data_IF_914001868991
#
_entry.id   IF_914001868991
#
_cell.length_a   1.000
_cell.length_b   1.000
_cell.length_c   1.000
_cell.angle_alpha   90.00
_cell.angle_beta   90.00
_cell.angle_gamma   90.00
#
_symmetry.space_group_name_H-M   'P 1'
#
loop_
_entity.id
_entity.type
_entity.pdbx_description
1 polymer ?
#
# COMPACT_ATOMS: atom_id res chain seq x y z
N UNK A 1 15.54 22.63 -8.67
CA UNK A 1 16.36 22.30 -9.29
C UNK A 1 15.90 21.13 -10.34
N UNK A 2 15.94 20.99 -11.05
CA UNK A 2 15.12 20.12 -12.15
C UNK A 2 15.95 18.85 -11.45
N UNK A 3 17.18 18.86 -11.35
CA UNK A 3 18.29 17.36 -10.69
C UNK A 3 17.30 16.80 -9.57
N UNK A 4 16.64 17.65 -8.64
CA UNK A 4 15.91 16.71 -7.63
C UNK A 4 14.88 16.26 -8.23
N UNK A 5 13.78 16.94 -9.49
CA UNK A 5 12.77 16.65 -9.17
C UNK A 5 13.04 15.15 -10.50
N UNK A 6 14.11 15.16 -11.19
CA UNK A 6 14.37 14.11 -12.08
C UNK A 6 14.81 12.45 -10.88
N UNK A 7 15.67 12.97 -9.16
CA UNK A 7 15.74 11.63 -8.61
C UNK A 7 14.48 11.79 -8.09
N UNK A 8 13.27 12.27 -7.66
CA UNK A 8 12.48 11.71 -7.26
C UNK A 8 11.60 11.08 -8.33
N UNK A 9 11.89 11.06 -9.52
CA UNK A 9 10.77 10.59 -10.14
C UNK A 9 11.70 9.20 -10.51
N UNK A 10 12.92 8.90 -10.33
CA UNK A 10 13.52 8.12 -10.45
C UNK A 10 13.42 6.60 -9.20
N UNK A 11 13.23 7.71 -8.17
CA UNK A 11 13.04 6.82 -6.76
C UNK A 11 11.84 5.91 -6.86
N UNK A 12 10.47 6.60 -7.38
CA UNK A 12 9.63 6.80 -7.64
C UNK A 12 9.40 5.18 -8.65
N UNK A 13 9.72 5.50 -9.52
CA UNK A 13 9.68 4.40 -10.61
C UNK A 13 10.68 3.02 -10.10
N UNK A 14 11.38 2.96 -9.48
CA UNK A 14 12.23 1.98 -8.90
C UNK A 14 11.44 1.51 -7.83
N UNK A 15 10.07 1.94 -6.81
CA UNK A 15 9.49 1.68 -6.59
C UNK A 15 8.04 1.41 -6.65
N UNK A 16 7.62 1.25 -7.86
CA UNK A 16 6.99 0.93 -8.87
C UNK A 16 7.48 -0.28 -9.34
N UNK A 17 8.52 -1.00 -10.09
CA UNK A 17 8.93 -1.88 -10.06
C UNK A 17 9.21 -2.94 -9.06
N UNK A 18 9.85 -2.60 -7.95
CA UNK A 18 9.97 -3.17 -7.04
C UNK A 18 8.16 -3.64 -6.44
N UNK A 19 7.15 -3.31 -6.66
CA UNK A 19 6.15 -3.52 -6.24
C UNK A 19 5.19 -4.71 -7.48
N UNK A 20 5.69 -4.13 -8.72
CA UNK A 20 5.63 -5.05 -9.62
C UNK A 20 6.18 -6.55 -9.76
N UNK A 21 7.44 -6.11 -9.20
CA UNK A 21 8.15 -8.08 -9.07
C UNK A 21 7.67 -8.57 -7.77
N UNK A 22 6.69 -7.99 -6.83
CA UNK A 22 6.32 -8.71 -6.08
C UNK A 22 4.90 -9.19 -6.15
N UNK A 23 3.97 -8.47 -6.99
CA UNK A 23 2.85 -9.28 -7.68
C UNK A 23 2.73 -10.18 -9.31
N UNK A 24 3.13 -11.22 -9.14
CA UNK A 24 3.67 -11.57 -10.40
C UNK A 24 2.21 -12.01 -10.89
N UNK A 25 0.96 -12.06 -10.29
CA UNK A 25 -0.45 -12.28 -10.72
C UNK A 25 -0.59 -11.31 -11.64
N UNK A 26 0.05 -10.06 -11.59
CA UNK A 26 0.23 -8.98 -12.54
C UNK A 26 0.80 -9.02 -14.02
N UNK A 27 1.32 -9.75 -14.38
CA UNK A 27 2.32 -9.50 -15.14
C UNK A 27 1.56 -9.70 -16.39
N UNK A 28 0.56 -10.35 -16.55
CA UNK A 28 -0.06 -10.74 -17.88
C UNK A 28 -1.43 -9.33 -17.86
N UNK A 29 -1.53 -8.40 -16.72
CA UNK A 29 -2.17 -7.44 -17.01
C UNK A 29 -1.13 -6.70 -17.61
N UNK A 30 -0.50 -6.51 -17.16
CA UNK A 30 0.52 -5.00 -17.27
C UNK A 30 0.53 -4.99 -18.54
N UNK A 31 0.51 -6.55 -19.28
CA UNK A 31 1.21 -6.78 -20.57
C UNK A 31 -0.30 -5.86 -21.88
N UNK A 32 -1.41 -5.59 -21.46
CA UNK A 32 -2.15 -5.23 -21.86
C UNK A 32 -2.52 -3.99 -21.88
N UNK A 33 -1.37 -3.07 -21.44
CA UNK A 33 -1.36 -1.90 -21.67
C UNK A 33 -2.00 -0.85 -20.99
N UNK A 34 -3.01 -0.03 -22.18
CA UNK A 34 -3.98 1.40 -21.48
C UNK A 34 -5.32 0.05 -20.57
N UNK A 35 -5.21 -1.40 -21.11
CA UNK A 35 -6.81 -1.96 -20.37
C UNK A 35 -5.79 -2.19 -18.80
N UNK A 36 -4.81 -2.25 -18.69
CA UNK A 36 -4.49 -2.35 -17.24
C UNK A 36 -4.78 -1.68 -16.09
N UNK A 37 -5.03 -0.05 -16.43
CA UNK A 37 -5.72 0.78 -16.02
C UNK A 37 -7.03 1.08 -15.16
N UNK A 38 -7.72 -0.39 -15.88
CA UNK A 38 -9.03 -0.74 -15.60
C UNK A 38 -9.21 -1.90 -14.71
N UNK A 39 -10.16 -2.18 -13.73
CA UNK A 39 -10.42 -3.32 -12.65
C UNK A 39 -10.35 -4.87 -13.59
N UNK A 40 -9.64 -5.23 -12.99
CA UNK A 40 -9.86 -6.83 -13.51
C UNK A 40 -10.28 -7.67 -12.85
N UNK A 41 -10.86 -8.63 -12.99
CA UNK A 41 -11.09 -10.06 -12.02
C UNK A 41 -9.82 -11.21 -12.33
N UNK A 42 -9.42 -10.86 -10.90
CA UNK A 42 -8.42 -11.70 -10.14
C UNK A 42 -8.75 -12.86 -9.17
N UNK A 43 -8.69 -13.98 -9.18
CA UNK A 43 -9.31 -15.11 -8.70
C UNK A 43 -10.60 -14.85 -8.22
N UNK A 44 -11.53 -14.65 -8.78
CA UNK A 44 -12.68 -13.80 -8.60
C UNK A 44 -12.96 -12.60 -7.58
N UNK A 45 -12.18 -11.78 -7.52
CA UNK A 45 -12.20 -10.64 -6.89
C UNK A 45 -11.84 -9.45 -7.97
N UNK A 46 -12.12 -8.71 -7.76
CA UNK A 46 -12.26 -7.18 -8.68
C UNK A 46 -11.61 -6.37 -8.40
N UNK A 47 -10.16 -6.29 -8.89
CA UNK A 47 -8.81 -5.60 -8.14
C UNK A 47 -8.20 -4.74 -9.22
N UNK A 48 -8.09 -3.29 -8.64
CA UNK A 48 -7.21 -2.78 -9.78
C UNK A 48 -6.00 -2.78 -9.68
N UNK A 49 -5.07 -3.08 -10.78
CA UNK A 49 -3.63 -3.51 -10.34
C UNK A 49 -3.51 -1.86 -10.29
N UNK A 50 -3.63 -1.06 -10.55
CA UNK A 50 -3.09 0.56 -10.65
C UNK A 50 -3.68 1.01 -9.46
N UNK A 51 -4.58 0.73 -8.94
CA UNK A 51 -4.81 1.41 -7.42
C UNK A 51 -4.26 0.78 -6.48
N UNK A 52 -4.05 -0.86 -6.56
CA UNK A 52 -3.38 -1.31 -5.83
C UNK A 52 -2.00 -1.07 -5.87
N UNK A 53 -0.84 -0.60 -6.43
CA UNK A 53 0.06 -0.19 -7.07
C UNK A 53 0.72 0.93 -6.33
N UNK A 54 -0.48 1.71 -6.22
CA UNK A 54 -0.27 3.45 -5.62
C UNK A 54 -0.47 3.14 -3.96
N UNK A 55 -1.82 2.15 -3.83
CA UNK A 55 -1.44 1.98 -2.17
C UNK A 55 -0.32 1.35 -1.61
N UNK A 56 0.42 0.74 -2.28
CA UNK A 56 1.88 0.16 -1.69
C UNK A 56 2.77 1.26 -1.94
N UNK A 57 2.63 2.06 -2.93
CA UNK A 57 3.92 3.08 -3.25
C UNK A 57 3.92 4.16 -1.85
N UNK A 58 2.24 4.42 -1.34
CA UNK A 58 1.86 5.36 -0.52
C UNK A 58 2.83 4.88 1.12
N UNK A 59 2.23 3.67 1.68
CA UNK A 59 2.42 2.95 2.31
C UNK A 59 3.86 2.56 2.77
N UNK A 60 4.88 2.03 1.39
CA UNK A 60 5.84 2.20 1.41
C UNK A 60 6.52 3.11 1.43
N UNK A 61 6.12 4.45 1.34
CA UNK A 61 6.90 5.72 1.56
C UNK A 61 6.78 6.10 2.51
N UNK A 62 5.47 5.74 3.23
CA UNK A 62 5.72 6.47 5.07
C UNK A 62 6.71 5.66 5.88
N UNK A 63 6.56 4.40 5.39
CA UNK A 63 7.45 3.69 6.58
C UNK A 63 9.47 4.17 5.69
N UNK A 64 9.19 4.42 5.13
CA UNK A 64 10.69 4.85 4.35
C UNK A 64 10.82 6.35 5.13
N UNK A 65 10.00 7.14 4.66
CA UNK A 65 9.99 8.50 5.06
C UNK A 65 10.10 8.87 6.79
N UNK A 66 9.51 7.72 7.25
CA UNK A 66 9.40 7.60 8.26
C UNK A 66 8.10 8.52 9.11
N UNK A 67 7.78 8.96 8.02
CA UNK A 67 5.91 9.34 8.23
C UNK A 67 4.53 9.28 7.68
N UNK A 68 3.83 9.07 8.87
CA UNK A 68 3.45 9.33 10.05
C UNK A 68 4.51 8.17 10.90
N UNK A 69 4.81 8.70 12.27
CA UNK A 69 5.64 8.02 12.69
C UNK A 69 5.42 6.65 12.73
N UNK A 70 3.91 6.70 13.73
CA UNK A 70 3.26 5.96 13.64
C UNK A 70 2.91 4.55 12.98
N UNK A 71 3.38 4.72 11.62
CA UNK A 71 3.35 3.57 10.54
C UNK A 71 4.43 2.87 10.65
N UNK A 72 5.81 3.52 10.85
CA UNK A 72 7.03 2.43 11.31
C UNK A 72 6.87 2.18 12.41
N UNK A 73 6.53 2.32 13.51
CA UNK A 73 6.53 1.66 14.77
C UNK A 73 4.94 0.52 14.44
N UNK A 74 4.37 0.38 13.57
CA UNK A 74 3.38 -0.28 13.53
C UNK A 74 4.12 -1.80 12.73
N UNK A 75 4.71 -1.23 11.48
CA UNK A 75 5.34 -2.12 10.85
C UNK A 75 6.66 -2.67 11.52
N UNK A 76 7.30 -2.15 12.44
CA UNK A 76 8.22 -2.61 13.00
C UNK A 76 7.42 -3.68 13.91
N UNK A 77 6.53 -3.43 14.49
CA UNK A 77 5.54 -4.62 16.09
C UNK A 77 5.67 -5.74 15.18
N UNK A 78 4.81 -5.54 14.09
CA UNK A 78 4.22 -6.59 13.05
C UNK A 78 5.63 -7.38 12.37
N UNK A 79 6.56 -6.83 11.97
CA UNK A 79 7.98 -7.86 11.91
C UNK A 79 8.29 -8.25 12.89
N UNK A 80 8.56 -7.91 14.08
CA UNK A 80 9.12 -8.10 15.58
C UNK A 80 8.35 -9.74 15.77
N UNK A 81 6.61 -9.50 15.33
CA UNK A 81 6.08 -10.63 15.82
C UNK A 81 6.02 -11.68 14.59
N UNK A 82 7.06 -11.80 13.68
CA UNK A 82 7.40 -12.90 12.53
C UNK A 82 6.80 -12.47 11.45
N UNK A 83 5.77 -11.66 11.16
CA UNK A 83 4.63 -11.17 10.44
C UNK A 83 5.96 -10.82 8.77
N UNK A 84 5.80 -11.45 7.50
CA UNK A 84 6.32 -11.35 6.48
C UNK A 84 6.44 -10.46 5.68
N UNK A 85 7.61 -9.55 5.46
CA UNK A 85 7.57 -7.88 4.85
C UNK A 85 6.17 -7.65 4.14
N UNK A 86 5.62 -8.34 3.20
CA UNK A 86 5.35 -7.95 2.38
C UNK A 86 3.12 -7.82 2.68
N UNK A 87 3.45 -9.41 3.89
CA UNK A 87 1.97 -9.03 4.40
C UNK A 87 1.81 -8.06 5.66
N UNK A 88 2.96 -7.71 6.15
CA UNK A 88 2.96 -6.89 6.80
C UNK A 88 2.48 -5.26 6.09
N UNK A 89 3.05 -5.17 4.95
CA UNK A 89 2.57 -3.95 4.17
C UNK A 89 1.02 -4.07 3.62
N UNK A 90 0.50 -5.63 3.33
CA UNK A 90 -0.90 -5.83 3.09
C UNK A 90 -1.56 -5.25 3.81
N UNK A 91 -1.19 -5.73 5.63
CA UNK A 91 -2.16 -5.41 6.79
C UNK A 91 -2.16 -4.00 6.79
N UNK A 92 -1.13 -2.94 6.41
CA UNK A 92 -1.04 -1.59 6.65
C UNK A 92 -1.72 -1.14 5.55
N UNK A 93 -1.88 -1.41 4.14
CA UNK A 93 -2.29 -0.80 3.15
C UNK A 93 -3.98 -1.17 3.48
N UNK A 94 -4.54 -2.18 3.89
CA UNK A 94 -6.04 -2.48 4.10
C UNK A 94 -6.55 -1.66 5.24
N UNK A 95 -5.74 -1.56 5.90
CA UNK A 95 -6.33 -0.33 6.70
C UNK A 95 -6.29 1.09 5.98
N UNK A 96 -5.48 1.42 5.49
CA UNK A 96 -5.33 2.85 4.98
C UNK A 96 -6.33 2.80 3.73
N UNK A 97 -6.54 1.86 3.20
CA UNK A 97 -7.35 1.65 1.95
C UNK A 97 -8.97 1.82 2.47
N UNK A 98 -9.62 1.57 3.19
CA UNK A 98 -10.69 1.57 4.07
C UNK A 98 -10.46 2.76 4.59
N UNK A 99 -9.73 3.52 5.08
CA UNK A 99 -9.96 4.98 5.39
C UNK A 99 -10.07 5.44 4.02
N UNK A 100 -9.07 5.62 3.40
CA UNK A 100 -9.30 6.65 2.22
C UNK A 100 -10.97 6.19 1.78
N UNK A 101 -10.70 5.07 1.36
CA UNK A 101 -12.09 4.99 0.55
C UNK A 101 -13.46 5.33 1.07
N UNK A 102 -13.65 5.11 2.76
CA UNK A 102 -14.63 5.56 3.35
C UNK A 102 -14.78 6.97 3.88
N UNK A 103 -13.47 7.80 3.97
CA UNK A 103 -13.48 9.67 4.02
C UNK A 103 -13.61 10.39 2.57
N UNK A 104 -13.07 9.54 1.37
CA UNK A 104 -13.60 10.21 0.33
C UNK A 104 -14.95 9.86 -0.39
N UNK A 105 -15.39 9.14 -0.12
CA UNK A 105 -16.88 8.57 -0.34
C UNK A 105 -17.80 9.86 0.50
N UNK A 106 -17.60 10.10 1.67
CA UNK A 106 -18.04 10.71 2.61
C UNK A 106 -17.71 12.48 2.15
N UNK A 107 -16.74 12.48 1.50
CA UNK A 107 -16.87 13.81 1.15
C UNK A 107 -16.03 14.54 2.53
N UNK A 108 -15.07 13.58 3.04
CA UNK A 108 -14.36 14.22 4.26
C UNK A 108 -12.79 13.76 4.36
N UNK A 109 -12.16 14.85 4.74
CA UNK A 109 -10.20 14.72 5.19
C UNK A 109 -10.26 13.37 5.52
N UNK A 110 -8.99 12.39 5.36
CA UNK A 110 -8.25 11.61 5.59
C UNK A 110 -8.51 11.35 7.22
N UNK A 111 -8.87 10.29 8.01
CA UNK A 111 -8.68 10.29 9.46
C UNK A 111 -7.22 9.88 9.93
N UNK A 112 -6.49 10.97 10.58
CA UNK A 112 -5.17 9.94 10.26
C UNK A 112 -5.51 10.14 12.19
N UNK A 113 -6.38 9.68 12.60
CA UNK A 113 -6.47 9.87 14.17
C UNK A 113 -7.29 8.32 14.40
N UNK A 114 -7.96 8.18 13.57
CA UNK A 114 -8.63 6.47 13.27
C UNK A 114 -7.39 5.67 12.51
N UNK A 115 -6.61 6.43 11.84
CA UNK A 115 -5.65 5.15 11.12
C UNK A 115 -4.48 5.16 12.07
N UNK A 116 -3.97 6.17 12.95
CA UNK A 116 -2.84 5.47 14.22
C UNK A 116 -3.54 4.72 14.90
N UNK A 117 -4.41 4.66 15.65
CA UNK A 117 -5.71 3.97 16.47
C UNK A 117 -5.66 3.16 16.06
N UNK A 118 -6.18 2.31 14.55
CA UNK A 118 -6.07 1.09 13.93
C UNK A 118 -5.19 0.06 14.00
N UNK A 119 -3.55 1.24 13.40
CA UNK A 119 -2.59 0.32 12.83
C UNK A 119 -2.10 0.34 14.87
N UNK A 120 -2.16 1.18 15.40
CA UNK A 120 -2.18 0.64 17.25
C UNK A 120 -2.27 -0.80 17.79
N UNK A 121 -3.68 -1.30 17.34
CA UNK A 121 -4.72 -2.44 17.73
C UNK A 121 -3.75 -3.26 16.47
N UNK A 122 -3.57 -3.52 15.37
CA UNK A 122 -2.91 -4.13 14.25
C UNK A 122 -2.29 -5.28 15.72
N UNK A 123 -2.12 -6.90 14.85
CA UNK A 123 -1.57 -7.91 15.57
C UNK A 123 -1.29 -8.94 14.34
N UNK A 124 0.04 -9.77 14.73
CA UNK A 124 0.30 -10.92 13.37
C UNK A 124 -1.42 -11.74 13.83
N UNK A 125 -1.70 -11.99 14.58
CA UNK A 125 -3.29 -13.10 14.92
C UNK A 125 -4.45 -12.72 14.48
N UNK A 126 -4.35 -10.88 14.20
CA UNK A 126 -5.40 -10.21 13.43
C UNK A 126 -5.24 -10.49 11.94
N UNK A 127 -4.04 -10.51 11.44
CA UNK A 127 -4.04 -10.47 9.86
C UNK A 127 -4.14 -12.09 8.89
N UNK A 128 -4.08 -13.22 10.05
CA UNK A 128 -4.61 -14.34 9.57
C UNK A 128 -5.59 -14.79 8.93
N UNK A 129 -6.51 -13.81 9.69
CA UNK A 129 -7.92 -13.83 9.95
C UNK A 129 -8.62 -13.17 8.34
N UNK A 130 -7.77 -12.90 7.71
CA UNK A 130 -8.57 -11.85 6.66
C UNK A 130 -7.91 -12.12 4.53
#
# INVERSE_FOLDING_TARGET
SDRHQGRDIEELDSRIAHVMDLHPEFEEIWTMGEMAAYPQEINGQIVSPFVHTVLHTIVDSQIRTEQPEFVIKAFNKLREQGMEEHEVLHAIIAVYADLHFSSFRQGKPFDQLDYESRLGYLSFEDAEEN
#
